data_IF_053265063027
#
_entry.id   IF_053265063027
#
_cell.length_a   1.000
_cell.length_b   1.000
_cell.length_c   1.000
_cell.angle_alpha   90.00
_cell.angle_beta   90.00
_cell.angle_gamma   90.00
#
_symmetry.space_group_name_H-M   'P 1'
#
loop_
_entity.id
_entity.type
_entity.pdbx_description
1 polymer ?
#
# COMPACT_ATOMS: atom_id res chain seq x y z
N UNK A 1 -3.08 -4.90 -25.75
CA UNK A 1 -3.96 -5.57 -24.77
C UNK A 1 -3.55 -6.14 -24.20
N UNK A 2 -3.02 -6.95 -24.63
CA UNK A 2 -2.17 -8.73 -23.63
C UNK A 2 -1.25 -8.42 -22.78
N UNK A 3 -0.28 -7.68 -22.92
CA UNK A 3 0.28 -7.01 -21.95
C UNK A 3 0.22 -6.03 -20.92
N UNK A 4 -1.32 -4.86 -21.18
CA UNK A 4 -1.96 -4.40 -20.35
C UNK A 4 -2.70 -5.27 -19.35
N UNK A 5 -3.01 -6.05 -19.68
CA UNK A 5 -4.21 -7.11 -18.61
C UNK A 5 -2.49 -7.67 -18.12
N UNK A 6 -1.74 -8.61 -18.33
CA UNK A 6 -0.45 -9.02 -17.87
C UNK A 6 -0.09 -8.07 -16.57
N UNK A 7 -0.04 -6.53 -16.86
CA UNK A 7 0.27 -5.63 -15.54
C UNK A 7 -0.53 -5.28 -14.89
N UNK A 8 -1.90 -5.00 -15.28
CA UNK A 8 -2.99 -5.18 -14.28
C UNK A 8 -2.87 -6.45 -13.18
N UNK A 9 -3.11 -7.53 -13.57
CA UNK A 9 -3.21 -8.83 -12.98
C UNK A 9 -2.01 -8.78 -12.29
N UNK A 10 -0.44 -8.43 -12.42
CA UNK A 10 0.16 -8.37 -11.67
C UNK A 10 0.07 -7.09 -10.54
N UNK A 11 0.01 -5.97 -10.72
CA UNK A 11 -0.30 -5.08 -10.40
C UNK A 11 -1.73 -5.14 -9.04
N UNK A 12 -3.09 -6.04 -9.34
CA UNK A 12 -3.92 -5.98 -8.67
C UNK A 12 -2.96 -7.17 -7.41
N UNK A 13 -2.04 -8.07 -7.97
CA UNK A 13 -1.99 -9.73 -7.79
C UNK A 13 -1.08 -8.85 -6.11
N UNK A 14 -0.11 -7.95 -6.48
CA UNK A 14 0.48 -7.26 -5.96
C UNK A 14 0.10 -7.11 -4.63
N UNK A 15 -0.85 -5.74 -4.48
CA UNK A 15 -2.17 -5.45 -3.61
C UNK A 15 -2.77 -6.27 -2.58
N UNK A 16 -2.87 -7.50 -3.60
CA UNK A 16 -3.60 -8.62 -2.65
C UNK A 16 -2.98 -9.41 -1.80
N UNK A 17 -1.18 -9.66 -2.17
CA UNK A 17 -1.06 -9.80 -1.69
C UNK A 17 0.02 -9.33 -0.17
N UNK A 18 -0.27 -8.39 -0.75
CA UNK A 18 0.34 -7.39 0.65
C UNK A 18 -0.53 -6.93 1.34
N UNK A 19 -2.26 -6.58 1.28
CA UNK A 19 -3.11 -6.94 2.05
C UNK A 19 -3.17 -7.91 3.17
N UNK A 20 -2.79 -9.57 2.50
CA UNK A 20 -3.05 -10.55 3.09
C UNK A 20 -1.59 -10.24 4.07
N UNK A 21 -0.08 -10.17 3.95
CA UNK A 21 0.60 -9.89 4.69
C UNK A 21 0.60 -8.99 5.71
N UNK A 22 -0.60 -7.84 5.50
CA UNK A 22 -1.21 -7.22 7.36
C UNK A 22 -1.97 -7.86 7.86
N UNK A 23 -2.69 -8.63 7.47
CA UNK A 23 -3.39 -9.84 8.42
C UNK A 23 -2.24 -10.81 8.36
N UNK A 24 -1.56 -11.45 8.36
CA UNK A 24 -0.78 -12.54 8.45
C UNK A 24 0.61 -12.47 9.78
N UNK A 25 0.60 -10.96 9.65
CA UNK A 25 1.94 -10.28 10.32
C UNK A 25 1.35 -9.26 11.67
N UNK A 26 0.21 -9.38 11.38
CA UNK A 26 -0.87 -8.38 12.35
C UNK A 26 -0.17 -7.60 13.43
N UNK A 27 0.70 -8.73 14.10
CA UNK A 27 1.48 -8.51 16.01
C UNK A 27 2.19 -7.79 15.36
N UNK A 28 3.51 -7.76 14.75
CA UNK A 28 4.47 -7.06 13.98
C UNK A 28 4.16 -5.80 13.54
N UNK A 29 3.29 -5.96 12.62
CA UNK A 29 2.52 -4.58 11.74
C UNK A 29 1.90 -3.77 12.82
N UNK A 30 0.88 -4.14 13.69
CA UNK A 30 0.79 -3.39 14.96
C UNK A 30 1.54 -2.58 15.95
N UNK A 31 3.02 -3.29 16.07
CA UNK A 31 4.07 -3.24 16.71
C UNK A 31 4.31 -1.85 16.33
N UNK A 32 4.67 -2.01 14.45
CA UNK A 32 5.32 -1.04 13.78
C UNK A 32 4.15 -0.01 13.68
N UNK A 33 2.99 -0.31 13.71
CA UNK A 33 2.25 1.11 13.37
C UNK A 33 1.93 2.15 15.06
N UNK A 34 2.08 1.24 15.99
CA UNK A 34 2.45 1.69 17.42
C UNK A 34 3.64 2.61 17.34
N UNK A 35 5.08 1.62 17.31
CA UNK A 35 6.28 3.08 17.26
C UNK A 35 5.81 4.46 16.16
N UNK A 36 5.25 4.30 15.34
CA UNK A 36 4.85 5.35 14.02
C UNK A 36 3.95 6.57 14.89
N UNK A 37 3.47 6.01 16.06
CA UNK A 37 2.30 6.93 17.08
C UNK A 37 0.70 6.88 15.95
N UNK A 38 0.85 5.89 15.29
CA UNK A 38 -0.92 5.57 14.94
C UNK A 38 -2.13 5.44 16.05
N UNK A 39 -3.24 6.67 15.85
CA UNK A 39 -4.00 6.27 16.72
C UNK A 39 -4.36 4.74 16.41
N UNK A 40 -5.11 3.95 17.42
CA UNK A 40 -5.33 3.02 17.20
C UNK A 40 -4.75 2.05 16.64
N UNK A 41 -3.84 1.35 16.65
CA UNK A 41 -2.68 0.76 15.78
C UNK A 41 -3.03 -0.46 15.13
N UNK A 42 -3.49 -1.76 15.90
CA UNK A 42 -4.29 -2.62 15.13
C UNK A 42 -5.39 -2.38 14.62
N UNK A 43 -5.98 -1.24 14.52
CA UNK A 43 -7.22 -1.11 14.00
C UNK A 43 -7.21 -0.28 12.56
N UNK A 44 -5.59 0.19 12.60
CA UNK A 44 -5.33 0.72 11.20
C UNK A 44 -4.42 -0.28 10.22
N UNK A 45 -3.93 -1.10 11.01
CA UNK A 45 -3.26 -2.76 10.34
C UNK A 45 -4.73 -3.17 9.67
N UNK A 46 -5.76 -3.81 10.42
CA UNK A 46 -7.06 -4.33 9.81
C UNK A 46 -7.48 -3.75 8.94
N UNK A 47 -7.99 -2.11 8.95
CA UNK A 47 -8.37 -1.15 7.75
C UNK A 47 -7.25 -1.14 6.61
N UNK A 48 -5.89 -1.02 6.51
CA UNK A 48 -4.93 -1.77 5.41
C UNK A 48 -4.87 -2.35 4.72
N UNK A 49 -5.38 -3.56 5.23
CA UNK A 49 -5.42 -4.88 5.08
C UNK A 49 -5.98 -5.18 4.19
N UNK A 50 -7.79 -4.71 4.97
CA UNK A 50 -9.06 -4.73 3.70
C UNK A 50 -8.95 -3.42 2.84
N UNK A 51 -8.45 -2.95 2.78
CA UNK A 51 -8.36 -1.25 1.58
C UNK A 51 -7.32 -2.23 0.70
N UNK A 52 -5.83 -3.02 1.21
CA UNK A 52 -5.74 -3.57 -0.43
C UNK A 52 -5.90 -4.91 -0.85
N UNK A 53 -6.35 -5.69 -0.06
CA UNK A 53 -7.02 -6.19 -0.75
C UNK A 53 -8.15 -6.19 -1.71
N UNK A 54 -9.05 -5.80 -1.22
CA UNK A 54 -10.23 -4.85 -1.66
C UNK A 54 -10.25 -4.25 -3.34
N UNK A 55 -9.31 -3.42 -2.54
CA UNK A 55 -8.61 -2.30 -3.78
C UNK A 55 -7.58 -3.68 -5.10
N UNK A 56 -6.81 -4.41 -4.45
CA UNK A 56 -6.27 -5.09 -5.33
C UNK A 56 -7.39 -6.46 -6.24
N UNK A 57 -8.13 -6.75 -5.69
CA UNK A 57 -9.69 -7.50 -5.60
C UNK A 57 -10.14 -6.51 -7.06
N UNK A 58 -10.01 -5.19 -6.99
CA UNK A 58 -10.76 -4.62 -7.84
C UNK A 58 -10.26 -4.48 -9.03
N UNK A 59 -9.14 -4.21 -9.18
CA UNK A 59 -8.01 -3.90 -10.13
C UNK A 59 -7.98 -5.68 -10.81
N UNK A 60 -7.97 -6.53 -10.31
CA UNK A 60 -7.97 -7.77 -11.12
C UNK A 60 -9.14 -8.38 -11.14
N UNK A 61 -10.34 -8.02 -10.74
CA UNK A 61 -11.54 -8.54 -11.08
C UNK A 61 -11.78 -7.39 -11.95
N UNK A 62 -11.10 -6.16 -12.47
CA UNK A 62 -11.41 -5.07 -13.40
C UNK A 62 -12.79 -4.22 -12.84
N UNK A 63 -12.78 -4.41 -11.52
CA UNK A 63 -14.47 -4.07 -11.26
C UNK A 63 -14.25 -2.35 -10.68
N UNK A 64 -15.17 -1.44 -10.73
CA UNK A 64 -15.19 0.11 -10.27
C UNK A 64 -13.96 0.36 -10.07
N UNK A 65 -13.26 0.05 -11.53
CA UNK A 65 -11.34 0.61 -11.46
C UNK A 65 -11.04 2.38 -11.14
N UNK A 66 -11.75 3.17 -11.07
CA UNK A 66 -11.84 4.18 -10.46
C UNK A 66 -11.71 4.38 -9.25
N UNK A 67 -13.17 3.66 -8.40
CA UNK A 67 -12.59 3.54 -6.87
C UNK A 67 -11.66 2.64 -5.89
N UNK A 68 -11.10 1.63 -7.43
CA UNK A 68 -9.78 0.37 -6.96
C UNK A 68 -8.78 1.40 -6.74
N UNK A 69 -8.11 2.07 -7.98
CA UNK A 69 -7.61 3.04 -7.93
C UNK A 69 -7.40 4.25 -7.02
N UNK A 70 -8.45 5.15 -7.23
CA UNK A 70 -8.75 5.66 -6.15
C UNK A 70 -7.58 5.95 -4.25
N UNK A 71 -8.77 4.62 -4.05
CA UNK A 71 -8.58 4.47 -2.66
C UNK A 71 -7.20 3.85 -2.77
N UNK A 72 -6.64 2.90 -3.24
CA UNK A 72 -5.15 2.37 -3.32
C UNK A 72 -3.96 3.86 -3.67
N UNK A 73 -4.43 4.50 -4.22
CA UNK A 73 -3.40 5.81 -4.19
C UNK A 73 -3.39 6.52 -3.13
N UNK A 74 -4.64 6.95 -2.33
CA UNK A 74 -4.75 7.61 -0.95
C UNK A 74 -4.12 7.04 -0.10
N UNK A 75 -4.21 5.26 -0.13
CA UNK A 75 -3.70 4.46 1.20
C UNK A 75 -2.24 4.32 0.65
N UNK A 76 -1.58 4.51 -0.19
CA UNK A 76 -0.38 4.97 -0.61
C UNK A 76 0.65 5.99 -0.23
N UNK A 77 -0.21 7.29 -0.53
CA UNK A 77 0.57 8.24 -0.44
C UNK A 77 0.41 8.41 1.39
N UNK A 78 -0.76 8.31 1.81
CA UNK A 78 -0.63 8.20 3.33
C UNK A 78 0.27 7.28 4.39
N UNK A 79 0.05 6.12 3.51
CA UNK A 79 1.48 5.33 4.00
C UNK A 79 2.59 5.61 4.12
N UNK A 80 2.76 6.20 3.00
CA UNK A 80 4.16 6.97 2.73
C UNK A 80 4.27 7.90 3.50
N UNK A 81 3.50 8.54 3.59
CA UNK A 81 3.95 9.80 4.71
C UNK A 81 3.97 9.90 6.50
N UNK A 82 3.51 8.59 6.62
CA UNK A 82 2.84 8.56 8.06
C UNK A 82 3.62 7.44 8.19
N UNK A 83 3.73 6.15 7.86
CA UNK A 83 4.22 5.02 7.96
C UNK A 83 5.99 4.48 7.25
N UNK A 84 5.90 5.29 6.19
CA UNK A 84 7.70 5.05 5.73
C UNK A 84 8.13 6.73 5.75
N UNK A 85 8.03 7.78 6.51
CA UNK A 85 8.80 9.11 6.62
C UNK A 85 10.18 8.91 7.50
N UNK A 86 10.95 8.09 6.67
CA UNK A 86 12.50 8.07 6.31
C UNK A 86 12.79 9.46 7.18
N UNK A 87 12.64 10.85 7.01
CA UNK A 87 13.31 11.58 7.48
C UNK A 87 13.31 11.83 8.55
N UNK A 88 12.44 11.01 9.55
CA UNK A 88 12.70 11.31 10.91
C UNK A 88 12.76 10.03 11.39
N UNK A 89 13.53 9.02 11.03
CA UNK A 89 14.47 7.99 11.28
C UNK A 89 15.81 8.63 11.84
N UNK A 90 16.28 8.09 12.62
CA UNK A 90 17.64 8.34 13.44
C UNK A 90 18.77 7.19 13.25
N UNK A 91 17.95 6.03 13.03
CA UNK A 91 18.87 4.66 13.26
C UNK A 91 18.94 4.73 11.61
N UNK A 92 20.11 4.17 10.94
CA UNK A 92 20.80 4.25 9.39
C UNK A 92 19.81 3.42 9.14
N UNK A 93 19.85 2.14 9.82
CA UNK A 93 19.29 1.17 8.88
C UNK A 93 17.58 0.81 8.78
N UNK A 94 17.18 1.75 9.86
CA UNK A 94 15.26 1.70 9.90
C UNK A 94 15.27 3.17 8.57
N UNK A 95 16.30 4.05 8.62
CA UNK A 95 16.13 5.09 7.55
C UNK A 95 16.14 4.79 6.23
N UNK A 96 17.33 3.67 6.05
CA UNK A 96 17.24 3.04 4.47
C UNK A 96 16.02 2.58 4.05
N UNK A 97 15.66 1.71 4.84
CA UNK A 97 13.95 0.57 4.81
C UNK A 97 13.26 1.79 4.56
N UNK A 98 13.12 2.63 5.64
CA UNK A 98 11.62 3.46 5.18
C UNK A 98 11.59 4.03 4.01
N UNK A 99 13.12 4.88 3.65
CA UNK A 99 13.14 5.66 2.25
C UNK A 99 12.80 4.29 0.95
N UNK A 100 13.13 3.50 1.30
CA UNK A 100 12.68 2.30 -0.10
C UNK A 100 11.36 1.80 -0.01
N UNK A 101 10.89 1.78 1.46
CA UNK A 101 9.35 1.73 1.24
C UNK A 101 8.78 3.36 1.00
N UNK A 102 8.74 4.24 1.54
CA UNK A 102 8.63 5.37 0.80
C UNK A 102 8.14 5.82 -0.97
N UNK A 103 9.53 5.22 -1.41
CA UNK A 103 9.66 5.24 -2.96
C UNK A 103 8.94 4.10 -3.28
N UNK A 104 8.84 2.87 -3.14
CA UNK A 104 7.77 1.90 -3.89
C UNK A 104 6.60 2.23 -3.66
N UNK A 105 6.23 3.25 -2.46
CA UNK A 105 4.36 3.50 -2.55
C UNK A 105 4.34 4.90 -3.40
N UNK A 106 4.92 5.72 -3.81
CA UNK A 106 5.03 6.64 -4.85
C UNK A 106 5.23 5.97 -6.02
N UNK A 107 6.39 5.11 -6.43
CA UNK A 107 5.76 4.93 -8.07
C UNK A 107 4.71 3.75 -7.72
N UNK A 108 4.03 3.41 -7.17
CA UNK A 108 2.93 2.20 -7.28
C UNK A 108 1.98 3.20 -7.07
N UNK A 109 1.61 4.74 -6.45
CA UNK A 109 0.60 5.57 -6.52
C UNK A 109 1.23 6.02 -8.30
N UNK A 110 1.86 6.42 -8.55
CA UNK A 110 2.10 7.40 -9.89
C UNK A 110 1.74 6.24 -11.06
N UNK A 111 2.05 4.87 -10.88
CA UNK A 111 1.57 3.79 -11.97
C UNK A 111 -0.47 3.58 -11.81
N UNK A 112 -0.85 3.81 -10.58
CA UNK A 112 -1.85 3.99 -10.05
C UNK A 112 -2.89 4.82 -10.50
N UNK A 113 -1.69 6.21 -10.84
CA UNK A 113 -2.23 7.29 -11.53
C UNK A 113 -2.26 7.76 -13.02
N UNK A 114 -1.59 6.94 -13.52
CA UNK A 114 -1.31 6.86 -14.70
C UNK A 114 -2.62 5.97 -15.54
N UNK A 115 -2.71 4.94 -14.59
CA UNK A 115 -3.77 3.87 -14.89
C UNK A 115 -5.24 4.23 -14.61
N UNK A 116 -5.70 5.23 -13.47
CA UNK A 116 -7.06 6.22 -13.56
C UNK A 116 -6.89 6.67 -14.85
N UNK A 117 -5.84 7.64 -15.82
CA UNK A 117 -6.20 8.38 -16.46
C UNK A 117 -6.58 7.81 -18.09
N UNK A 118 -5.82 6.53 -18.25
CA UNK A 118 -6.48 6.01 -19.16
C UNK A 118 -7.97 5.70 -19.40
#
# INVERSE_FOLDING_TARGET
MTLFIIGQIMLGAYFILSGFNHFAKLGDMTGYAASKKLPSPKLAVIVSGLVLVLGGLGILLQFQLAWAYGVLIAFLVLAALLMHNFWADKDAGMKMSNLINFQKNLALAAALLMLLSL
#
